data_IF_119082126472
#
_entry.id   IF_119082126472
#
_cell.length_a   1.000
_cell.length_b   1.000
_cell.length_c   1.000
_cell.angle_alpha   90.00
_cell.angle_beta   90.00
_cell.angle_gamma   90.00
#
_symmetry.space_group_name_H-M   'P 1'
#
loop_
_entity.id
_entity.type
_entity.pdbx_description
1 polymer ?
#
# COMPACT_ATOMS: atom_id res chain seq x y z
N UNK A 1 -14.44 17.47 26.55
CA UNK A 1 -14.83 16.27 25.70
C UNK A 1 -15.57 17.01 24.19
N UNK A 2 -14.71 16.53 23.29
CA UNK A 2 -15.55 16.95 21.69
C UNK A 2 -14.56 16.44 20.80
N UNK A 3 -14.72 15.28 20.36
CA UNK A 3 -14.80 14.06 19.46
C UNK A 3 -13.99 14.63 17.90
N UNK A 4 -12.62 14.74 17.99
CA UNK A 4 -12.42 15.06 16.73
C UNK A 4 -12.58 13.84 15.53
N UNK A 5 -13.41 13.88 14.29
CA UNK A 5 -13.09 12.77 13.55
C UNK A 5 -11.44 12.79 12.87
N UNK A 6 -11.28 11.45 12.75
CA UNK A 6 -10.21 10.89 12.40
C UNK A 6 -10.00 11.56 11.02
N UNK A 7 -8.46 12.24 10.67
CA UNK A 7 -8.49 12.01 8.97
C UNK A 7 -7.58 10.51 8.30
N UNK A 8 -7.98 9.51 8.61
CA UNK A 8 -7.28 8.41 7.99
C UNK A 8 -7.61 7.74 6.84
N UNK A 9 -6.45 7.67 5.76
CA UNK A 9 -6.66 7.58 4.65
C UNK A 9 -7.07 6.31 4.04
N UNK A 10 -6.72 5.07 4.79
CA UNK A 10 -7.58 3.70 4.96
C UNK A 10 -8.62 3.63 5.37
N UNK A 11 -9.64 3.09 4.57
CA UNK A 11 -10.97 2.77 4.93
C UNK A 11 -10.85 1.45 6.34
N UNK A 12 -11.09 1.86 7.35
CA UNK A 12 -10.99 0.37 8.45
C UNK A 12 -12.08 -0.69 8.20
N UNK A 13 -11.25 -2.23 7.97
CA UNK A 13 -12.19 -2.81 8.68
C UNK A 13 -11.87 -4.12 8.95
N UNK A 14 -13.01 -4.11 9.87
CA UNK A 14 -13.01 -5.28 11.13
C UNK A 14 -13.05 -6.26 10.34
N UNK A 15 -12.03 -7.40 10.51
CA UNK A 15 -11.83 -8.95 9.82
C UNK A 15 -13.14 -9.31 11.43
N UNK A 16 -13.97 -9.85 11.37
CA UNK A 16 -14.58 -10.93 12.16
C UNK A 16 -14.18 -12.38 11.64
N UNK A 17 -13.86 -12.95 12.88
CA UNK A 17 -14.07 -13.85 13.11
C UNK A 17 -15.20 -14.93 12.23
N UNK A 18 -14.82 -15.06 10.82
CA UNK A 18 -15.68 -15.92 9.99
C UNK A 18 -16.65 -17.28 10.69
N UNK A 19 -17.16 -17.11 11.51
CA UNK A 19 -17.62 -18.36 11.91
C UNK A 19 -19.03 -18.76 11.36
N UNK A 20 -18.91 -19.76 9.88
CA UNK A 20 -19.82 -19.98 9.11
C UNK A 20 -19.21 -20.57 7.75
N UNK A 21 -19.64 -21.17 6.85
CA UNK A 21 -19.38 -21.53 5.72
C UNK A 21 -19.86 -20.33 4.75
N UNK A 22 -18.78 -19.75 4.33
CA UNK A 22 -19.39 -18.67 3.23
C UNK A 22 -19.95 -19.16 1.67
N UNK A 23 -20.73 -18.55 1.33
CA UNK A 23 -20.99 -19.09 0.13
C UNK A 23 -20.37 -19.54 -0.59
N UNK A 24 -20.67 -20.58 -1.40
CA UNK A 24 -20.08 -21.36 -1.94
C UNK A 24 -19.08 -20.36 -3.68
N UNK A 25 -17.93 -20.22 -3.51
CA UNK A 25 -17.00 -19.88 -3.86
C UNK A 25 -17.86 -19.37 -5.47
N UNK A 26 -18.46 -17.95 -5.84
CA UNK A 26 -18.05 -17.30 -6.84
C UNK A 26 -17.13 -17.55 -8.05
N UNK A 27 -17.49 -18.00 -9.21
CA UNK A 27 -16.17 -18.05 -10.08
C UNK A 27 -15.27 -16.71 -10.47
N UNK A 28 -13.92 -16.39 -9.93
CA UNK A 28 -14.01 -15.56 -10.17
C UNK A 28 -12.74 -15.23 -10.94
N UNK A 29 -13.25 -14.76 -12.84
CA UNK A 29 -12.54 -14.48 -13.52
C UNK A 29 -10.82 -13.58 -13.38
N UNK A 30 -9.96 -13.35 -14.42
CA UNK A 30 -8.75 -12.64 -14.39
C UNK A 30 -9.42 -11.87 -14.71
N UNK A 31 -8.73 -10.52 -13.88
CA UNK A 31 -9.91 -9.03 -13.79
C UNK A 31 -8.47 -7.96 -13.67
N UNK A 32 -7.41 -8.42 -14.50
CA UNK A 32 -5.81 -7.84 -14.42
C UNK A 32 -6.06 -6.50 -15.13
N UNK A 33 -6.93 -6.27 -16.18
CA UNK A 33 -6.77 -4.99 -16.69
C UNK A 33 -7.46 -3.90 -15.86
N UNK A 34 -8.34 -4.40 -15.21
CA UNK A 34 -8.91 -3.68 -13.91
C UNK A 34 -7.99 -3.15 -12.99
N UNK A 35 -6.90 -3.84 -12.78
CA UNK A 35 -6.26 -3.78 -11.47
C UNK A 35 -4.66 -3.55 -12.21
N UNK A 36 -3.72 -2.57 -13.03
CA UNK A 36 -3.09 -2.19 -14.10
C UNK A 36 -1.84 -1.86 -13.06
N UNK A 37 -1.91 -1.98 -11.46
CA UNK A 37 -0.76 -2.20 -11.06
C UNK A 37 -0.85 -3.05 -10.08
N UNK A 38 -1.58 -4.16 -9.99
CA UNK A 38 -1.76 -5.25 -9.23
C UNK A 38 -1.79 -4.49 -7.40
N UNK A 39 -1.94 -5.59 -6.63
CA UNK A 39 -1.69 -5.11 -5.23
C UNK A 39 -0.73 -4.81 -4.63
N UNK A 40 -0.92 -4.52 -3.44
CA UNK A 40 0.01 -4.53 -2.10
C UNK A 40 -0.21 -4.69 -0.78
N UNK A 41 0.44 -4.99 0.10
CA UNK A 41 0.41 -4.71 1.49
C UNK A 41 1.67 -3.99 1.96
N UNK A 42 1.26 -3.53 3.48
CA UNK A 42 2.43 -3.27 4.12
C UNK A 42 1.30 -2.40 5.89
N UNK A 43 2.48 -2.07 6.78
CA UNK A 43 2.27 -1.78 8.11
C UNK A 43 1.80 -2.93 8.43
N UNK A 44 2.48 -4.49 8.88
CA UNK A 44 2.42 -5.90 9.26
C UNK A 44 2.20 -5.35 10.59
N UNK A 45 1.45 -5.04 11.63
CA UNK A 45 0.94 -5.29 12.82
C UNK A 45 0.94 -6.74 13.20
N UNK A 46 0.77 -6.99 14.60
CA UNK A 46 0.32 -8.05 15.26
C UNK A 46 -0.86 -8.51 15.39
N UNK A 47 -1.93 -8.01 14.94
CA UNK A 47 -3.12 -7.93 14.67
C UNK A 47 -4.13 -7.36 12.76
N UNK A 48 -3.28 -6.78 12.26
CA UNK A 48 -3.91 -5.66 11.33
C UNK A 48 -2.48 -5.81 9.96
N UNK A 49 -3.18 -5.67 9.17
CA UNK A 49 -2.11 -5.36 7.96
C UNK A 49 -3.24 -4.02 7.16
N UNK A 50 -2.80 -3.19 6.51
CA UNK A 50 -3.08 -2.18 5.59
C UNK A 50 -2.62 -3.21 3.69
N UNK A 51 -4.17 -3.43 3.33
CA UNK A 51 -4.12 -3.55 2.20
C UNK A 51 -4.69 -2.46 0.69
N UNK A 52 -3.88 -2.75 0.01
CA UNK A 52 -3.61 -1.62 -1.43
C UNK A 52 -4.17 -2.09 -2.95
N UNK A 53 -5.03 -1.70 -3.92
CA UNK A 53 -4.88 -1.70 -5.16
C UNK A 53 -5.30 -0.23 -5.38
N UNK A 54 -4.89 0.07 -6.86
CA UNK A 54 -5.49 0.56 -7.85
C UNK A 54 -6.04 -0.09 -8.67
N UNK A 55 -7.55 0.44 -8.90
CA UNK A 55 -8.29 -0.17 -9.96
C UNK A 55 -9.13 0.93 -10.69
N UNK A 56 -8.89 0.47 -12.00
CA UNK A 56 -9.62 1.29 -13.34
C UNK A 56 -10.62 0.49 -13.97
N UNK A 57 -11.43 1.54 -14.86
CA UNK A 57 -12.07 0.62 -15.70
C UNK A 57 -11.35 1.54 -17.15
N UNK A 58 -10.84 0.17 -17.63
CA UNK A 58 -10.38 0.08 -18.60
C UNK A 58 -10.96 0.95 -19.68
N UNK A 59 -12.78 0.99 -19.99
CA UNK A 59 -13.66 1.45 -20.83
C UNK A 59 -13.63 3.07 -20.68
N UNK A 60 -13.83 2.78 -19.15
CA UNK A 60 -14.27 4.40 -18.30
C UNK A 60 -13.13 4.96 -17.16
N UNK A 61 -11.70 5.43 -17.49
CA UNK A 61 -10.76 5.29 -16.64
C UNK A 61 -11.06 6.61 -15.32
N UNK A 62 -11.80 7.41 -15.74
CA UNK A 62 -12.67 8.31 -14.62
C UNK A 62 -13.73 8.03 -13.55
N UNK A 63 -13.96 6.32 -14.18
CA UNK A 63 -15.19 6.16 -13.28
C UNK A 63 -15.02 5.61 -12.17
N UNK A 64 -15.55 5.94 -10.63
CA UNK A 64 -15.53 5.05 -9.79
C UNK A 64 -16.25 3.86 -9.83
N UNK A 65 -15.07 2.77 -9.06
CA UNK A 65 -15.57 1.34 -8.92
C UNK A 65 -15.71 1.16 -7.74
N UNK A 66 -16.88 0.33 -7.54
CA UNK A 66 -17.08 -0.36 -6.32
C UNK A 66 -16.27 -1.32 -6.07
N UNK A 67 -15.56 -1.81 -5.26
CA UNK A 67 -14.50 -3.25 -5.05
C UNK A 67 -15.68 -4.04 -4.13
N UNK A 68 -14.82 -5.22 -4.26
CA UNK A 68 -14.96 -6.09 -2.88
C UNK A 68 -13.89 -6.38 -2.23
N UNK A 69 -13.32 -7.00 -1.38
CA UNK A 69 -11.75 -7.45 -0.96
C UNK A 69 -12.42 -8.76 -0.25
N UNK A 70 -11.53 -9.77 -0.42
CA UNK A 70 -11.60 -11.07 0.34
C UNK A 70 -10.23 -11.27 0.51
N UNK A 71 -10.25 -11.62 1.89
CA UNK A 71 -8.79 -12.30 2.77
C UNK A 71 -9.12 -13.54 3.05
N UNK A 72 -8.17 -14.24 3.27
CA UNK A 72 -8.15 -15.60 3.29
C UNK A 72 -7.01 -16.41 3.87
N UNK A 73 -6.59 -17.68 4.85
CA UNK A 73 -5.70 -18.40 5.16
C UNK A 73 -5.12 -19.16 3.95
N UNK A 74 -5.77 -19.29 2.99
CA UNK A 74 -4.98 -20.12 1.97
C UNK A 74 -5.40 -19.55 0.30
N UNK A 75 -4.45 -19.81 -0.57
CA UNK A 75 -4.57 -18.70 -1.93
C UNK A 75 -5.98 -19.61 -2.89
N UNK A 76 -6.71 -20.01 -2.31
CA UNK A 76 -8.17 -20.76 -3.11
C UNK A 76 -9.14 -20.02 -2.61
N UNK A 77 -8.72 -19.71 -1.41
CA UNK A 77 -9.89 -18.43 -0.99
C UNK A 77 -11.00 -19.68 0.12
N UNK A 78 -10.88 -20.77 0.32
CA UNK A 78 -11.83 -22.27 1.00
C UNK A 78 -12.09 -21.52 2.06
N UNK A 79 -10.80 -20.76 2.75
CA UNK A 79 -10.57 -20.64 4.51
C UNK A 79 -10.49 -18.99 4.67
N UNK A 80 -11.80 -18.46 4.44
CA UNK A 80 -11.90 -17.10 4.34
C UNK A 80 -12.10 -16.24 5.21
N UNK A 81 -11.03 -15.42 5.87
CA UNK A 81 -11.46 -14.83 7.48
C UNK A 81 -11.83 -13.11 6.90
N UNK A 82 -12.38 -12.54 5.94
CA UNK A 82 -13.18 -11.90 5.55
C UNK A 82 -13.19 -11.59 4.17
N UNK A 83 -14.55 -10.80 3.89
CA UNK A 83 -15.07 -10.46 3.21
C UNK A 83 -16.10 -9.26 2.90
N UNK A 84 -15.42 -8.14 2.68
CA UNK A 84 -16.05 -6.96 2.52
C UNK A 84 -16.41 -6.74 1.36
N UNK A 85 -17.54 -5.53 0.97
CA UNK A 85 -18.34 -5.12 -0.14
C UNK A 85 -18.42 -3.68 -0.48
N UNK A 86 -18.74 -3.22 -1.48
CA UNK A 86 -18.72 -1.85 -1.17
C UNK A 86 -17.99 -0.62 -1.27
N UNK A 87 -16.80 -1.43 -1.45
CA UNK A 87 -15.28 -0.04 -1.06
C UNK A 87 -14.83 0.24 -2.11
N UNK A 88 -15.28 1.68 -1.83
CA UNK A 88 -15.53 2.70 -3.29
C UNK A 88 -13.77 3.63 -3.65
N UNK A 89 -13.74 3.54 -5.17
CA UNK A 89 -12.27 3.84 -5.48
C UNK A 89 -12.57 5.65 -5.80
N UNK A 90 -11.79 6.65 -5.70
CA UNK A 90 -11.78 7.79 -5.87
C UNK A 90 -10.88 8.15 -6.80
N UNK A 91 -11.27 9.59 -7.98
CA UNK A 91 -10.64 9.71 -8.72
C UNK A 91 -9.57 11.12 -7.82
N UNK A 92 -10.19 11.39 -6.97
CA UNK A 92 -9.42 12.65 -5.56
C UNK A 92 -7.78 12.01 -5.16
N UNK A 93 -7.76 10.49 -5.39
CA UNK A 93 -7.36 8.91 -4.80
C UNK A 93 -5.74 8.40 -6.12
N UNK A 94 -6.34 8.54 -7.41
CA UNK A 94 -6.42 8.26 -8.41
C UNK A 94 -6.54 7.17 -8.63
N UNK A 95 -7.94 6.77 -8.28
CA UNK A 95 -8.32 5.64 -7.79
C UNK A 95 -7.73 3.97 -7.32
N UNK A 96 -6.81 4.67 -6.29
CA UNK A 96 -6.36 4.10 -5.32
C UNK A 96 -7.28 3.69 -4.16
N UNK A 97 -7.29 2.37 -3.70
CA UNK A 97 -8.01 1.99 -2.47
C UNK A 97 -7.04 1.35 -1.16
N UNK A 98 -7.09 2.06 -0.24
CA UNK A 98 -6.60 1.38 1.21
C UNK A 98 -7.35 0.36 1.82
N UNK A 99 -7.40 -0.13 2.85
CA UNK A 99 -7.98 -0.99 3.69
C UNK A 99 -7.46 -1.63 4.60
N UNK A 100 -7.50 -1.16 5.86
CA UNK A 100 -6.76 -1.43 7.10
C UNK A 100 -7.97 -2.90 7.42
N UNK A 101 -7.53 -4.28 7.51
CA UNK A 101 -7.96 -4.86 8.31
C UNK A 101 -7.72 -5.42 9.43
N UNK A 102 -7.96 -5.68 10.38
CA UNK A 102 -7.83 -5.85 11.51
C UNK A 102 -8.07 -7.46 12.19
N UNK A 103 -7.97 -7.40 13.85
CA UNK A 103 -8.44 -9.03 14.34
C UNK A 103 -7.82 -10.20 13.54
N UNK A 104 -6.80 -10.15 12.71
CA UNK A 104 -5.62 -10.79 12.09
C UNK A 104 -5.27 -11.77 13.57
N UNK A 105 -4.93 -12.81 13.53
CA UNK A 105 -3.54 -13.96 14.18
C UNK A 105 -2.10 -13.01 13.87
N UNK A 106 -1.33 -13.23 15.00
CA UNK A 106 0.13 -12.56 15.03
C UNK A 106 0.67 -13.32 14.34
N UNK A 107 2.08 -13.53 13.62
CA UNK A 107 2.85 -13.78 12.85
C UNK A 107 2.63 -14.96 11.38
N UNK A 108 1.22 -14.26 11.13
CA UNK A 108 0.56 -15.47 10.23
C UNK A 108 0.43 -15.12 8.79
N UNK A 109 0.64 -15.92 8.06
CA UNK A 109 0.60 -15.40 6.43
C UNK A 109 -1.26 -15.61 5.96
N UNK A 110 -1.71 -14.46 4.99
CA UNK A 110 -2.43 -14.40 4.62
C UNK A 110 -2.33 -14.17 3.07
N UNK A 111 -3.70 -14.84 2.30
CA UNK A 111 -3.76 -14.48 1.46
C UNK A 111 -5.32 -13.48 0.81
N UNK A 112 -5.03 -12.55 -0.15
CA UNK A 112 -5.77 -11.63 -0.09
C UNK A 112 -6.20 -11.03 -2.14
N UNK A 113 -7.68 -10.44 -1.85
CA UNK A 113 -7.68 -10.58 -3.54
C UNK A 113 -8.51 -9.18 -3.69
N UNK A 114 -8.73 -7.95 -4.33
CA UNK A 114 -9.67 -7.19 -4.33
C UNK A 114 -10.88 -7.74 -6.02
N UNK A 115 -11.71 -7.23 -5.90
CA UNK A 115 -13.10 -8.11 -7.02
C UNK A 115 -13.36 -6.59 -7.94
N UNK A 116 -14.05 -6.48 -8.46
CA UNK A 116 -14.46 -6.17 -8.66
C UNK A 116 -16.42 -6.20 -9.71
N UNK A 117 -17.35 -6.22 -10.12
CA UNK A 117 -18.34 -6.97 -10.71
C UNK A 117 -18.44 -5.62 -11.94
N UNK A 118 -18.62 -6.87 -12.98
CA UNK A 118 -18.31 -5.78 -14.56
C UNK A 118 -19.42 -7.11 -15.56
N UNK A 119 -20.16 -6.01 -16.08
CA UNK A 119 -20.86 -6.90 -17.20
C UNK A 119 -21.42 -8.52 -16.77
N UNK A 120 -21.92 -8.25 -15.65
CA UNK A 120 -22.24 -9.76 -14.55
C UNK A 120 -21.10 -11.18 -14.53
N UNK A 121 -19.79 -9.62 -14.63
CA UNK A 121 -18.68 -11.16 -13.95
C UNK A 121 -18.17 -10.41 -12.95
N UNK A 122 -17.91 -11.55 -12.05
CA UNK A 122 -16.50 -11.33 -10.79
C UNK A 122 -15.37 -11.34 -11.48
N UNK A 123 -14.64 -10.25 -11.60
CA UNK A 123 -13.40 -9.77 -12.33
C UNK A 123 -12.49 -9.86 -10.88
N UNK A 124 -11.57 -10.85 -10.99
CA UNK A 124 -10.11 -10.18 -9.71
C UNK A 124 -8.70 -9.80 -9.96
N UNK A 125 -8.13 -8.82 -8.84
CA UNK A 125 -6.91 -8.36 -9.31
C UNK A 125 -5.85 -10.52 -8.84
N UNK A 126 -4.82 -10.14 -9.13
CA UNK A 126 -3.76 -11.14 -8.53
C UNK A 126 -4.24 -11.09 -7.44
N UNK A 127 -4.03 -12.54 -6.91
CA UNK A 127 -3.82 -12.85 -5.51
C UNK A 127 -2.61 -12.23 -4.86
N UNK A 128 -2.57 -11.42 -3.76
CA UNK A 128 -1.78 -11.21 -2.88
C UNK A 128 -1.67 -12.00 -1.68
N UNK A 129 -0.31 -11.73 -1.20
CA UNK A 129 0.07 -12.42 0.37
C UNK A 129 0.14 -11.58 1.10
N UNK A 130 0.03 -11.34 2.47
CA UNK A 130 0.60 -10.90 3.46
C UNK A 130 0.83 -11.77 4.36
N UNK A 131 1.79 -10.78 5.76
CA UNK A 131 2.01 -11.46 6.83
C UNK A 131 1.63 -10.50 7.96
N UNK A 132 1.12 -11.01 9.48
CA UNK A 132 0.89 -10.52 10.49
C UNK A 132 3.13 -10.10 11.04
N UNK A 133 3.14 -8.96 11.66
CA UNK A 133 3.85 -9.35 12.79
C UNK A 133 3.89 -10.01 13.84
N UNK A 134 4.98 -9.90 14.54
CA UNK A 134 4.60 -10.77 15.88
C UNK A 134 4.07 -10.28 17.15
N UNK A 135 3.25 -10.47 18.28
CA UNK A 135 2.68 -9.72 19.24
C UNK A 135 3.92 -8.71 19.92
N UNK A 136 5.39 -10.03 20.63
CA UNK A 136 6.59 -9.16 20.90
C UNK A 136 7.42 -9.92 20.25
N UNK A 137 8.75 -9.06 20.11
CA UNK A 137 9.72 -9.39 19.69
C UNK A 137 10.46 -10.57 20.45
N UNK A 138 10.07 -11.46 21.36
CA UNK A 138 10.36 -12.29 22.01
C UNK A 138 9.91 -13.86 21.31
N UNK A 139 9.20 -13.48 20.24
CA UNK A 139 8.41 -14.88 20.20
C UNK A 139 9.35 -15.52 18.82
N UNK A 140 9.74 -14.28 18.34
CA UNK A 140 10.86 -15.31 16.75
C UNK A 140 12.61 -14.12 16.56
N UNK A 141 12.55 -14.89 15.78
CA UNK A 141 13.70 -13.84 14.92
C UNK A 141 12.62 -13.10 13.87
N UNK A 142 13.32 -12.02 12.88
CA UNK A 142 12.45 -11.63 12.00
C UNK A 142 13.53 -11.59 10.60
N UNK A 143 12.82 -12.06 9.70
CA UNK A 143 13.75 -11.45 8.69
C UNK A 143 13.09 -10.65 7.92
N UNK A 144 14.00 -9.53 7.22
CA UNK A 144 13.58 -8.55 6.22
C UNK A 144 14.35 -7.86 5.69
N UNK A 145 14.26 -7.51 4.53
CA UNK A 145 14.94 -7.20 3.36
C UNK A 145 14.79 -5.57 3.39
N UNK A 146 16.49 -4.59 3.39
CA UNK A 146 15.97 -3.51 2.78
C UNK A 146 16.08 -3.01 1.82
N UNK A 147 15.22 -2.25 1.37
CA UNK A 147 15.60 -1.69 -0.72
C UNK A 147 15.16 -0.35 -0.41
N UNK A 148 15.79 0.23 -1.41
CA UNK A 148 15.50 1.44 -1.98
C UNK A 148 15.23 1.81 -3.36
N UNK A 149 13.96 2.74 -3.81
CA UNK A 149 13.95 2.87 -4.82
C UNK A 149 14.44 2.32 -6.54
N UNK A 150 16.06 2.15 -6.12
CA UNK A 150 16.84 2.18 -7.19
C UNK A 150 17.14 0.36 -7.62
N UNK A 151 16.65 0.07 -6.08
CA UNK A 151 16.85 -1.77 -5.95
C UNK A 151 15.55 -2.25 -6.54
N UNK A 152 14.52 -1.52 -6.55
CA UNK A 152 12.80 -1.77 -7.15
C UNK A 152 13.14 -1.76 -9.22
N UNK A 153 14.30 -0.80 -9.12
CA UNK A 153 14.52 -0.18 -10.72
C UNK A 153 15.52 -1.57 -11.07
N UNK A 154 16.22 -2.22 -10.69
CA UNK A 154 17.10 -3.26 -11.01
C UNK A 154 17.17 -4.70 -11.61
N UNK A 155 15.17 -4.35 -11.32
CA UNK A 155 15.09 -6.00 -11.83
C UNK A 155 15.31 -6.63 -10.22
N UNK A 156 15.03 -6.47 -9.48
CA UNK A 156 14.28 -7.77 -8.51
C UNK A 156 15.10 -8.77 -7.92
N UNK A 157 16.76 -8.41 -8.21
CA UNK A 157 17.90 -9.20 -7.64
C UNK A 157 18.06 -9.35 -6.13
N UNK A 158 16.79 -8.88 -5.13
CA UNK A 158 17.07 -9.26 -3.61
C UNK A 158 16.76 -10.22 -3.28
N UNK A 159 15.85 -11.02 -3.94
CA UNK A 159 14.81 -12.02 -3.38
C UNK A 159 15.57 -13.12 -4.38
N UNK A 160 16.20 -13.20 -5.10
CA UNK A 160 16.94 -13.88 -6.21
C UNK A 160 17.45 -16.02 -5.48
N UNK A 161 17.60 -15.58 -4.43
CA UNK A 161 18.02 -16.74 -3.01
C UNK A 161 17.30 -17.61 -2.79
N UNK A 162 15.79 -17.43 -3.26
CA UNK A 162 14.84 -18.30 -2.45
C UNK A 162 14.33 -18.10 -1.04
N UNK A 163 14.82 -16.99 -0.67
CA UNK A 163 14.68 -16.31 0.74
C UNK A 163 13.21 -15.69 0.77
N UNK A 164 12.76 -16.04 2.36
CA UNK A 164 11.33 -15.60 2.30
C UNK A 164 11.09 -14.73 3.79
N UNK A 165 11.85 -13.77 3.35
CA UNK A 165 11.05 -12.67 4.49
C UNK A 165 9.95 -12.44 4.94
N UNK A 166 10.29 -12.18 6.26
CA UNK A 166 8.30 -11.25 6.88
C UNK A 166 8.07 -10.03 6.44
N UNK A 167 8.84 -9.14 5.90
CA UNK A 167 8.15 -7.80 5.37
C UNK A 167 9.68 -7.53 4.28
N UNK A 168 9.42 -6.08 3.77
CA UNK A 168 10.35 -5.22 3.06
C UNK A 168 10.13 -4.16 3.54
N UNK A 169 11.41 -3.76 4.52
CA UNK A 169 11.79 -2.25 5.14
C UNK A 169 12.09 -1.46 3.74
N UNK A 170 11.08 -0.49 3.33
CA UNK A 170 11.04 0.13 1.80
C UNK A 170 11.83 1.74 2.53
N UNK A 171 13.10 2.27 1.67
CA UNK A 171 13.13 3.34 2.39
C UNK A 171 12.77 4.53 0.76
N UNK A 172 12.19 5.15 1.32
CA UNK A 172 11.34 5.93 0.03
C UNK A 172 11.99 7.57 0.39
N UNK A 173 13.05 7.64 0.11
CA UNK A 173 14.14 9.01 -0.05
C UNK A 173 14.05 9.25 -1.57
N UNK A 174 13.29 8.98 -2.22
CA UNK A 174 13.73 10.05 -4.09
C UNK A 174 12.34 9.18 -4.64
N UNK A 175 11.92 10.37 -5.45
CA UNK A 175 11.10 9.78 -6.54
C UNK A 175 12.42 9.80 -8.03
N UNK A 176 12.39 8.59 -8.40
CA UNK A 176 13.21 8.52 -10.06
C UNK A 176 12.10 8.91 -11.02
N UNK A 177 12.94 8.97 -12.24
CA UNK A 177 11.87 8.59 -13.72
C UNK A 177 12.05 7.28 -13.84
N UNK A 178 11.60 6.90 -15.38
CA UNK A 178 11.60 5.25 -15.71
C UNK A 178 12.60 5.39 -16.11
N UNK A 179 14.13 5.84 -16.47
CA UNK A 179 15.21 5.32 -16.54
C UNK A 179 16.22 5.14 -15.04
N UNK A 180 15.52 5.65 -14.16
CA UNK A 180 15.91 5.39 -12.56
C UNK A 180 16.90 6.49 -12.42
N UNK A 181 16.60 7.76 -13.10
CA UNK A 181 17.43 8.91 -12.76
C UNK A 181 16.72 9.46 -11.54
N UNK A 182 17.51 10.10 -10.34
CA UNK A 182 16.64 10.58 -9.31
C UNK A 182 16.07 12.16 -9.52
N UNK A 183 15.05 12.47 -9.76
CA UNK A 183 13.94 13.62 -9.92
C UNK A 183 15.06 14.80 -9.02
N UNK A 184 15.86 15.48 -9.52
CA UNK A 184 16.73 16.94 -8.79
C UNK A 184 15.27 17.21 -7.66
N UNK A 185 16.26 17.80 -6.18
CA UNK A 185 15.55 17.97 -5.10
C UNK A 185 14.82 19.54 -5.69
N UNK A 186 15.51 20.36 -6.65
CA UNK A 186 14.92 21.52 -6.74
C UNK A 186 13.65 21.57 -7.89
N UNK A 187 13.25 20.18 -8.88
CA UNK A 187 12.34 20.35 -9.75
C UNK A 187 11.79 19.36 -9.30
N UNK A 188 10.68 19.22 -7.84
CA UNK A 188 9.96 18.81 -7.22
C UNK A 188 8.55 18.34 -8.57
N UNK A 189 8.54 17.46 -9.20
CA UNK A 189 7.30 17.01 -9.77
C UNK A 189 5.39 17.17 -9.76
N UNK A 190 5.09 17.88 -10.36
CA UNK A 190 3.57 18.41 -10.21
C UNK A 190 2.76 16.66 -9.47
N UNK A 191 1.66 16.72 -9.03
CA UNK A 191 1.46 15.88 -8.32
C UNK A 191 0.74 14.76 -9.44
N UNK A 192 0.64 15.52 -10.73
CA UNK A 192 0.09 14.59 -11.95
C UNK A 192 1.12 13.54 -12.55
N UNK A 193 2.28 14.15 -12.44
CA UNK A 193 3.74 14.00 -12.58
C UNK A 193 4.30 12.60 -11.83
N UNK A 194 3.80 13.00 -10.61
CA UNK A 194 4.38 12.28 -9.62
C UNK A 194 3.77 11.04 -9.82
N UNK A 195 2.42 11.05 -9.89
CA UNK A 195 1.46 9.76 -10.01
C UNK A 195 1.59 9.00 -11.43
N UNK A 196 2.02 9.98 -11.88
CA UNK A 196 2.48 8.87 -13.54
C UNK A 196 3.38 8.33 -13.13
N UNK A 197 4.81 8.53 -12.59
CA UNK A 197 5.95 8.03 -12.49
C UNK A 197 5.57 6.88 -11.18
N UNK A 198 4.48 7.01 -10.36
CA UNK A 198 4.17 5.73 -9.31
C UNK A 198 3.75 4.59 -9.95
N UNK A 199 2.44 5.37 -11.37
CA UNK A 199 1.98 4.01 -11.89
C UNK A 199 2.83 3.09 -12.21
N UNK A 200 3.96 4.12 -13.58
CA UNK A 200 5.07 3.36 -14.18
C UNK A 200 6.16 2.12 -13.38
N UNK A 201 6.16 2.99 -11.94
CA UNK A 201 7.32 2.08 -11.23
C UNK A 201 6.50 1.02 -10.53
N UNK A 202 5.21 1.10 -10.16
CA UNK A 202 4.37 0.54 -9.95
C UNK A 202 4.16 -0.78 -10.81
N UNK A 203 4.05 -0.82 -12.09
CA UNK A 203 3.68 -1.37 -13.28
C UNK A 203 4.83 -2.04 -13.63
N UNK A 204 6.43 -2.20 -12.88
CA UNK A 204 7.18 -2.98 -13.26
C UNK A 204 7.44 -4.35 -12.50
N UNK A 205 7.61 -5.22 -13.62
CA UNK A 205 7.65 -6.77 -12.74
C UNK A 205 8.02 -6.91 -11.31
N UNK A 206 9.65 -6.55 -11.26
CA UNK A 206 10.36 -6.65 -10.23
C UNK A 206 9.60 -6.05 -8.82
N UNK A 207 8.92 -4.90 -8.60
CA UNK A 207 8.02 -3.61 -7.87
C UNK A 207 6.89 -4.93 -7.04
N UNK A 208 6.06 -4.98 -8.38
CA UNK A 208 4.88 -5.75 -8.90
C UNK A 208 4.92 -6.97 -8.03
N UNK A 209 5.99 -7.90 -8.18
CA UNK A 209 6.14 -8.86 -7.28
C UNK A 209 6.50 -8.77 -6.29
N UNK A 210 7.18 -7.89 -6.02
CA UNK A 210 7.61 -7.61 -4.08
C UNK A 210 6.27 -7.69 -3.38
N UNK A 211 5.66 -6.43 -4.01
CA UNK A 211 4.72 -5.96 -3.70
C UNK A 211 3.42 -6.97 -3.07
N UNK A 212 3.06 -7.61 -4.28
CA UNK A 212 2.44 -8.87 -4.30
C UNK A 212 2.37 -9.85 -2.88
N UNK A 213 3.67 -9.90 -2.94
CA UNK A 213 4.27 -11.42 -1.75
C UNK A 213 4.52 -10.97 -0.45
N UNK A 214 4.83 -9.59 -0.44
CA UNK A 214 5.03 -9.38 0.73
C UNK A 214 4.64 -7.77 1.42
N UNK A 215 4.63 -7.90 2.87
CA UNK A 215 4.07 -6.43 3.70
C UNK A 215 5.11 -5.42 3.46
N UNK A 216 5.08 -4.16 3.30
CA UNK A 216 5.97 -3.55 2.82
C UNK A 216 5.75 -2.11 4.31
N UNK A 217 7.20 -2.12 4.97
CA UNK A 217 7.03 -0.98 5.88
C UNK A 217 7.66 0.21 5.65
N UNK A 218 7.22 1.30 5.18
CA UNK A 218 7.57 2.50 4.91
C UNK A 218 8.86 3.44 6.07
N UNK A 219 9.71 3.33 5.13
CA UNK A 219 10.73 4.63 6.63
C UNK A 219 10.81 5.54 5.18
N UNK A 220 10.69 7.03 5.74
CA UNK A 220 10.85 8.32 4.91
C UNK A 220 11.64 8.87 5.56
N UNK A 221 12.68 9.66 4.43
CA UNK A 221 13.75 10.57 5.30
C UNK A 221 13.24 12.18 5.72
N UNK A 222 12.95 12.30 6.82
CA UNK A 222 12.57 13.97 6.96
C UNK A 222 13.20 15.17 6.71
N UNK A 223 14.50 14.83 6.39
CA UNK A 223 15.45 15.86 6.18
C UNK A 223 14.96 16.71 4.98
N UNK A 224 13.73 16.38 4.10
CA UNK A 224 13.42 16.77 2.73
C UNK A 224 13.26 18.63 2.63
N UNK A 225 13.16 18.94 1.92
CA UNK A 225 12.08 20.35 1.78
C UNK A 225 10.87 20.55 1.83
N UNK A 226 10.05 21.53 2.07
CA UNK A 226 8.75 21.72 2.18
C UNK A 226 7.59 20.69 0.63
N UNK A 227 8.23 21.49 -0.57
CA UNK A 227 8.13 20.61 -1.31
C UNK A 227 8.17 18.92 -1.80
N UNK A 228 8.81 18.67 -0.74
CA UNK A 228 9.05 17.00 -0.70
C UNK A 228 7.40 16.76 -0.15
N UNK A 229 6.79 17.73 0.55
CA UNK A 229 5.10 16.97 1.34
C UNK A 229 4.56 17.14 0.22
N UNK A 230 4.68 17.68 -0.80
CA UNK A 230 3.45 17.69 -2.10
C UNK A 230 3.45 16.13 -2.82
N UNK A 231 5.02 15.94 -2.95
CA UNK A 231 5.42 14.71 -3.82
C UNK A 231 4.99 13.07 -2.66
N UNK A 232 5.90 13.66 -1.38
CA UNK A 232 5.21 12.22 -0.17
C UNK A 232 3.50 12.25 -0.12
N UNK A 233 2.44 12.68 -0.60
CA UNK A 233 1.10 12.59 -0.56
C UNK A 233 0.55 11.81 -2.00
N UNK A 234 1.34 12.14 -2.96
CA UNK A 234 1.28 11.52 -4.30
C UNK A 234 2.01 9.66 -4.01
N UNK A 235 3.16 10.18 -3.29
CA UNK A 235 3.64 8.23 -3.16
C UNK A 235 2.86 7.76 -1.86
N UNK A 236 2.25 8.70 -1.11
CA UNK A 236 1.60 7.89 -0.01
C UNK A 236 0.00 7.35 -0.66
N UNK A 237 -0.34 7.85 -1.41
CA UNK A 237 -2.01 7.22 -2.33
C UNK A 237 -0.82 6.17 -3.21
N UNK A 238 0.32 5.96 -3.24
CA UNK A 238 0.63 4.28 -4.14
C UNK A 238 1.22 3.56 -3.25
N UNK A 239 1.11 3.79 -2.05
CA UNK A 239 1.92 3.29 -0.84
C UNK A 239 1.18 2.23 -0.17
N UNK A 240 1.00 1.20 0.71
CA UNK A 240 0.24 0.53 1.37
C UNK A 240 0.46 0.94 2.94
N UNK A 241 0.17 2.08 3.14
CA UNK A 241 0.43 2.81 4.39
C UNK A 241 -0.65 3.91 4.79
N UNK A 242 -0.65 4.01 6.18
CA UNK A 242 -1.87 4.49 6.70
C UNK A 242 -1.54 6.27 6.46
N UNK A 243 -2.08 7.36 5.58
CA UNK A 243 -1.47 8.78 6.05
C UNK A 243 -1.53 8.98 7.44
N UNK A 244 -0.48 9.88 7.90
CA UNK A 244 -0.53 10.19 9.44
C UNK A 244 -1.39 11.01 9.01
N UNK A 245 -1.86 11.61 10.58
CA UNK A 245 -3.17 12.57 10.53
C UNK A 245 -2.72 14.10 10.52
N UNK A 246 -1.45 14.39 10.49
CA UNK A 246 -0.53 15.24 10.80
C UNK A 246 0.61 15.75 9.86
N UNK A 247 0.89 16.67 9.49
CA UNK A 247 2.16 17.11 8.99
C UNK A 247 2.97 16.82 10.21
N UNK A 248 3.93 15.95 10.32
CA UNK A 248 4.94 16.00 11.03
C UNK A 248 5.63 17.81 11.16
N UNK A 249 5.32 17.96 12.66
CA UNK A 249 5.24 19.75 12.78
C UNK A 249 6.60 19.84 12.38
N UNK A 250 6.72 21.12 11.40
CA UNK A 250 7.95 22.43 11.39
C UNK A 250 8.78 22.01 12.44
N UNK A 251 10.17 21.89 11.91
CA UNK A 251 11.22 21.42 12.60
C UNK A 251 11.32 22.65 13.79
N UNK A 252 12.16 22.84 14.97
CA UNK A 252 12.02 23.77 15.76
C UNK A 252 12.42 25.33 14.91
N UNK A 253 11.25 26.30 15.03
CA UNK A 253 11.60 27.42 14.41
C UNK A 253 12.75 27.88 14.95
N UNK A 254 14.08 28.35 14.01
CA UNK A 254 15.63 28.82 14.50
C UNK A 254 14.71 30.05 14.90
N UNK A 255 15.21 30.48 16.15
CA UNK A 255 14.69 31.77 16.88
C UNK A 255 15.28 32.36 16.07
N UNK A 256 15.35 33.55 15.10
CA UNK A 256 16.07 34.64 14.68
C UNK A 256 16.84 34.63 15.75
N UNK A 257 17.85 35.81 15.16
CA UNK A 257 19.30 35.94 16.08
C UNK A 257 18.32 37.82 16.70
N UNK A 258 18.30 37.74 17.52
CA UNK A 258 17.72 39.40 18.46
C UNK A 258 19.00 40.09 17.97
N UNK A 259 18.98 41.22 16.92
CA UNK A 259 19.58 42.15 16.99
C UNK A 259 20.20 42.96 18.28
N UNK A 260 20.94 42.49 18.80
CA UNK A 260 21.71 43.99 19.89
C UNK A 260 21.97 45.33 19.42
N UNK A 261 21.10 46.26 19.54
CA UNK A 261 21.35 47.61 19.31
C UNK A 261 22.10 48.19 20.71
N UNK A 262 22.81 48.55 20.47
CA UNK A 262 23.87 49.53 21.21
C UNK A 262 22.68 50.84 21.67
#
# INVERSE_FOLDING_TARGET
>A
MSGFPSPRSSLPCLAARASGPWPVARRVKDGQAYFPQAVASGEPGAHDVVLWTRAVDPRHPGARLSLSLQVARDARFEHRVLESSGLSTSCAHDHTLKVRVTNLEPCTRYHYRFLVEKDGQCLGSVTGRTRTGPESLQERPLHFVVAHYQDFLRGGRLLAHGEDPDFILFMADSLHDAGGRPLAPSAAPSVSRSRDLCRAWRALPGPRRWHTDYPVLVMWDDTRPARWQATRRALCDYLPVDMPAEPLGEGPRTRSPVADAA
#
